data_IF_772479838091
#
_entry.id   IF_772479838091
#
_cell.length_a   1.000
_cell.length_b   1.000
_cell.length_c   1.000
_cell.angle_alpha   90.00
_cell.angle_beta   90.00
_cell.angle_gamma   90.00
#
_symmetry.space_group_name_H-M   'P 1'
#
loop_
_entity.id
_entity.type
_entity.pdbx_description
1 polymer ?
#
# COMPACT_ATOMS: atom_id res chain seq x y z
N UNK A 1 1.74 -10.88 16.71
CA UNK A 1 1.78 -9.58 16.07
C UNK A 1 0.66 -8.48 15.56
N UNK A 2 -0.25 -9.32 15.00
CA UNK A 2 -1.22 -8.97 14.59
C UNK A 2 -2.62 -8.32 16.33
N UNK A 3 -2.04 -9.49 17.06
CA UNK A 3 -3.10 -9.51 18.37
C UNK A 3 -2.85 -7.75 18.87
N UNK A 4 -1.73 -7.17 19.03
CA UNK A 4 -1.55 -5.68 19.38
C UNK A 4 -2.10 -5.18 18.65
N UNK A 5 -2.53 -5.07 16.83
CA UNK A 5 -3.13 -3.97 15.89
C UNK A 5 -4.50 -3.13 17.12
N UNK A 6 -5.16 -4.05 17.58
CA UNK A 6 -6.38 -3.34 18.36
C UNK A 6 -5.52 -2.59 19.75
N UNK A 7 -4.47 -2.90 20.16
CA UNK A 7 -4.52 -1.86 21.01
C UNK A 7 -3.11 -0.68 20.39
N UNK A 8 -3.07 -0.49 19.45
CA UNK A 8 -1.78 0.29 18.33
C UNK A 8 -2.21 1.42 17.46
N UNK A 9 -3.77 1.38 17.78
CA UNK A 9 -4.65 2.73 16.90
C UNK A 9 -5.58 2.13 16.48
N UNK A 10 -6.23 2.86 14.98
CA UNK A 10 -7.06 2.86 14.08
C UNK A 10 -5.90 2.05 12.99
N UNK A 11 -7.04 0.78 12.47
CA UNK A 11 -6.56 -0.21 11.31
C UNK A 11 -7.60 -0.08 10.17
N UNK A 12 -6.96 -0.25 8.74
CA UNK A 12 -8.01 -0.79 8.00
C UNK A 12 -7.43 -1.92 6.94
N UNK A 13 -8.05 -2.33 6.34
CA UNK A 13 -7.38 -3.36 4.99
C UNK A 13 -7.67 -2.17 3.79
N UNK A 14 -6.75 -2.21 2.86
CA UNK A 14 -6.73 -1.76 1.69
C UNK A 14 -6.98 -2.69 0.62
N UNK A 15 -8.34 -3.61 0.33
CA UNK A 15 -8.28 -4.27 -0.46
C UNK A 15 -8.19 -3.99 -2.29
N UNK A 16 -7.83 -4.66 -3.10
CA UNK A 16 -7.27 -4.12 -4.71
C UNK A 16 -7.73 -5.66 -5.71
N UNK A 17 -8.49 -5.66 -5.92
CA UNK A 17 -9.19 -6.58 -7.03
C UNK A 17 -8.68 -6.66 -8.41
N UNK A 18 -8.08 -7.26 -9.38
CA UNK A 18 -8.43 -7.41 -10.87
C UNK A 18 -7.29 -5.81 -11.23
N UNK A 19 -6.17 -5.76 -10.60
CA UNK A 19 -5.50 -4.43 -10.93
C UNK A 19 -4.52 -5.41 -12.26
N UNK A 20 -4.58 -4.54 -13.40
CA UNK A 20 -3.94 -4.77 -14.70
C UNK A 20 -2.68 -3.75 -15.01
N UNK A 21 -1.60 -3.80 -14.31
CA UNK A 21 -0.69 -3.12 -15.39
C UNK A 21 -0.10 -3.38 -16.07
N UNK A 22 -0.23 -2.27 -17.39
CA UNK A 22 -0.07 -2.36 -19.15
C UNK A 22 1.21 -1.91 -19.43
N UNK A 23 2.07 -1.82 -18.36
CA UNK A 23 3.67 -1.38 -18.73
C UNK A 23 4.53 -1.95 -17.64
N UNK A 24 5.55 -1.80 -17.54
CA UNK A 24 6.63 -2.66 -16.93
C UNK A 24 7.08 -1.68 -16.02
N UNK A 25 7.30 -2.08 -14.85
CA UNK A 25 7.32 -0.82 -14.14
C UNK A 25 6.40 0.26 -13.62
N UNK A 26 4.66 -0.45 -13.96
CA UNK A 26 3.65 -0.02 -13.62
C UNK A 26 3.39 0.57 -12.04
N UNK A 27 3.17 1.95 -11.65
CA UNK A 27 2.78 1.88 -10.18
C UNK A 27 1.29 2.07 -9.96
N UNK A 28 0.86 1.01 -9.56
CA UNK A 28 -1.02 0.71 -9.36
C UNK A 28 -1.61 1.22 -8.14
N UNK A 29 -0.69 0.94 -7.46
CA UNK A 29 -1.26 1.45 -5.49
C UNK A 29 -0.52 2.56 -5.10
N UNK A 30 -1.28 3.76 -4.83
CA UNK A 30 -0.65 4.59 -3.81
C UNK A 30 -1.68 5.52 -2.43
N UNK A 31 -1.20 5.40 -1.50
CA UNK A 31 -1.88 5.34 0.01
C UNK A 31 -1.20 6.53 0.66
N UNK A 32 -1.51 7.80 0.98
CA UNK A 32 -0.69 8.69 1.45
C UNK A 32 -1.51 9.04 3.10
N UNK A 33 -0.84 9.14 3.74
CA UNK A 33 -0.53 9.73 5.13
C UNK A 33 -0.88 11.28 5.13
N UNK A 34 -1.89 11.37 4.71
CA UNK A 34 -3.03 13.27 5.84
C UNK A 34 -3.17 13.53 6.87
N UNK A 35 -2.58 12.57 7.35
CA UNK A 35 -3.12 13.30 9.21
C UNK A 35 -1.43 13.61 9.52
N UNK A 36 -1.60 13.81 10.98
CA UNK A 36 -0.46 14.57 11.74
C UNK A 36 0.43 13.16 12.20
N UNK A 37 -0.57 12.15 11.74
CA UNK A 37 0.64 10.52 12.36
C UNK A 37 1.01 9.95 11.15
N UNK A 38 1.89 9.24 11.79
CA UNK A 38 2.87 8.52 10.93
C UNK A 38 1.97 6.79 10.83
N UNK A 39 1.84 6.18 9.42
CA UNK A 39 0.80 5.24 9.19
C UNK A 39 2.11 4.05 9.26
N UNK A 40 1.64 3.00 8.99
CA UNK A 40 2.53 1.82 9.28
C UNK A 40 1.75 0.70 8.57
N UNK A 41 2.41 -0.08 7.34
CA UNK A 41 1.77 -1.12 6.88
C UNK A 41 2.40 -1.95 7.76
N UNK A 42 2.11 -3.36 7.88
CA UNK A 42 1.96 -4.55 8.84
C UNK A 42 1.96 -5.57 7.90
N UNK A 43 1.54 -5.82 6.90
CA UNK A 43 0.87 -6.83 6.25
C UNK A 43 0.70 -6.54 4.97
N UNK A 44 1.16 -7.33 3.89
CA UNK A 44 0.58 -7.57 2.43
C UNK A 44 -0.07 -9.00 2.07
N UNK A 45 -0.94 -8.82 1.39
CA UNK A 45 -1.58 -10.27 0.91
C UNK A 45 -1.71 -9.77 -0.74
N UNK A 46 -1.28 -10.50 -1.51
CA UNK A 46 -0.95 -10.38 -2.61
C UNK A 46 -0.86 -11.61 -3.55
N UNK A 47 -1.50 -11.73 -4.91
CA UNK A 47 -1.41 -12.93 -5.61
C UNK A 47 -1.30 -11.97 -6.74
N UNK A 48 -0.66 -12.85 -8.07
CA UNK A 48 -0.55 -12.49 -9.56
C UNK A 48 -0.94 -13.26 -10.48
N UNK A 49 -1.21 -13.23 -11.44
CA UNK A 49 -1.92 -14.54 -12.61
C UNK A 49 -0.45 -14.83 -13.70
N UNK A 50 0.74 -13.98 -13.07
CA UNK A 50 1.87 -13.97 -13.66
C UNK A 50 3.18 -14.31 -12.76
N UNK A 51 4.45 -14.66 -12.95
CA UNK A 51 5.25 -14.39 -12.13
C UNK A 51 6.35 -13.03 -12.32
N UNK A 52 6.42 -12.65 -11.04
CA UNK A 52 7.34 -11.32 -10.77
C UNK A 52 7.70 -10.70 -9.79
N UNK A 53 8.46 -9.36 -9.63
CA UNK A 53 8.45 -8.98 -8.35
C UNK A 53 7.27 -7.31 -8.30
N UNK A 54 7.10 -7.11 -6.86
CA UNK A 54 6.36 -6.25 -6.37
C UNK A 54 7.53 -5.99 -5.45
N UNK A 55 7.35 -4.50 -5.92
CA UNK A 55 7.86 -3.75 -4.98
C UNK A 55 7.36 -2.46 -4.22
N UNK A 56 7.48 -2.33 -3.13
CA UNK A 56 6.58 -1.38 -2.23
C UNK A 56 7.76 -0.01 -2.21
N UNK A 57 7.27 0.99 -2.79
CA UNK A 57 7.86 1.98 -2.40
C UNK A 57 7.99 3.38 -1.25
N UNK A 58 8.91 3.98 -0.86
CA UNK A 58 8.06 5.04 -0.08
C UNK A 58 8.27 6.58 -0.44
N UNK A 59 7.02 7.00 -0.91
CA UNK A 59 7.48 8.21 -1.96
C UNK A 59 6.69 9.42 -1.20
N UNK A 60 7.59 10.69 -1.50
CA UNK A 60 8.08 11.64 -0.61
C UNK A 60 6.41 12.39 -1.38
N UNK A 61 5.80 12.63 -2.55
CA UNK A 61 4.94 12.79 -2.81
C UNK A 61 4.63 12.59 -4.48
N UNK A 62 3.07 12.10 -4.53
CA UNK A 62 2.61 11.55 -5.50
C UNK A 62 1.72 12.25 -6.11
N UNK A 63 1.45 12.64 -7.25
CA UNK A 63 0.03 13.55 -7.77
C UNK A 63 -0.55 12.48 -8.59
N UNK A 64 -1.86 11.71 -8.27
CA UNK A 64 -2.40 10.75 -8.51
C UNK A 64 -3.25 11.33 -10.25
N UNK A 65 -3.03 10.73 -11.24
CA UNK A 65 -3.32 11.64 -12.43
C UNK A 65 -4.77 10.85 -13.25
N UNK A 66 -5.05 9.31 -12.62
CA UNK A 66 -5.73 8.87 -12.89
C UNK A 66 -6.58 7.73 -11.89
N UNK A 67 -7.75 6.92 -12.17
CA UNK A 67 -7.97 5.83 -10.95
C UNK A 67 -9.18 5.82 -10.33
N UNK A 68 -8.93 4.63 -9.41
CA UNK A 68 -10.13 4.91 -8.29
C UNK A 68 -9.87 4.92 -7.12
N UNK A 69 -10.78 5.38 -6.32
CA UNK A 69 -9.98 5.92 -4.78
C UNK A 69 -10.50 4.40 -4.26
N UNK A 70 -9.44 4.23 -3.13
CA UNK A 70 -9.71 2.99 -2.19
C UNK A 70 -10.86 3.44 -1.50
N UNK A 71 -11.42 1.96 -1.31
CA UNK A 71 -12.82 1.67 -0.05
C UNK A 71 -11.73 0.77 1.09
N UNK A 72 -11.59 1.92 1.93
CA UNK A 72 -10.78 1.46 2.91
C UNK A 72 -11.65 0.64 4.17
N UNK A 73 -11.57 -0.67 4.58
CA UNK A 73 -12.43 -1.13 5.02
C UNK A 73 -11.78 -0.99 6.89
N UNK A 74 -12.18 -0.04 7.62
CA UNK A 74 -12.01 0.25 9.19
C UNK A 74 -11.96 -1.60 9.70
N UNK A 75 -11.04 -1.60 10.32
CA UNK A 75 -10.88 -2.70 10.98
C UNK A 75 -11.39 -2.34 12.74
N UNK A 76 -11.16 -1.11 12.85
CA UNK A 76 -11.53 -0.43 14.45
C UNK A 76 -12.53 -0.04 14.56
N UNK A 77 -13.98 -0.18 14.01
CA UNK A 77 -15.03 -0.35 14.00
C UNK A 77 -15.56 1.32 13.42
N UNK A 78 -16.95 1.63 13.04
CA UNK A 78 -17.72 2.77 12.22
C UNK A 78 -17.32 4.12 13.16
N UNK A 79 -16.61 4.61 11.97
CA UNK A 79 -16.17 6.77 12.93
C UNK A 79 -14.78 7.04 12.71
N UNK A 80 -13.67 6.63 11.89
CA UNK A 80 -12.87 6.85 11.71
C UNK A 80 -12.51 7.84 10.39
N UNK A 81 -11.68 9.02 10.22
CA UNK A 81 -10.82 8.85 9.31
C UNK A 81 -10.26 8.33 8.78
N UNK A 82 -10.70 7.78 6.99
CA UNK A 82 -10.31 6.90 6.21
C UNK A 82 -8.91 7.34 5.48
N UNK A 83 -7.88 6.22 5.50
CA UNK A 83 -6.79 6.87 4.70
C UNK A 83 -7.36 7.16 3.23
N UNK A 84 -6.96 7.63 2.65
CA UNK A 84 -7.64 8.38 1.76
C UNK A 84 -5.92 7.92 0.07
N UNK A 85 -6.54 6.95 -0.53
CA UNK A 85 -5.34 7.15 -1.41
C UNK A 85 -6.09 6.37 -3.05
N UNK A 86 -5.15 5.98 -4.02
CA UNK A 86 -6.12 5.82 -5.19
C UNK A 86 -5.62 4.77 -5.51
N UNK A 87 -6.48 3.84 -6.93
CA UNK A 87 -5.90 2.58 -7.69
C UNK A 87 -5.70 3.28 -8.93
N UNK A 88 -4.30 3.49 -9.03
CA UNK A 88 -4.11 3.75 -11.02
C UNK A 88 -4.84 3.01 -11.70
N UNK A 89 -5.14 3.62 -13.26
CA UNK A 89 -5.55 2.97 -14.08
C UNK A 89 -5.06 3.05 -15.22
N UNK A 90 -4.24 2.79 -16.00
CA UNK A 90 -3.27 2.97 -17.62
C UNK A 90 -2.90 4.20 -17.37
N UNK A 91 -1.89 4.59 -16.59
CA UNK A 91 -1.14 5.79 -16.47
C UNK A 91 -0.44 5.77 -15.14
N UNK A 92 0.86 5.39 -15.81
CA UNK A 92 1.92 5.72 -14.24
C UNK A 92 1.44 7.05 -13.26
N UNK A 93 1.86 6.37 -11.96
CA UNK A 93 1.90 7.46 -10.83
C UNK A 93 3.47 8.76 -11.05
N UNK A 94 3.15 9.48 -11.06
CA UNK A 94 4.36 10.51 -11.57
C UNK A 94 4.85 10.65 -9.88
N UNK A 95 5.81 10.20 -9.25
CA UNK A 95 6.23 10.31 -8.13
C UNK A 95 7.62 11.56 -8.50
N UNK A 96 7.83 12.27 -7.10
CA UNK A 96 8.67 13.77 -6.97
C UNK A 96 9.92 12.64 -6.62
N UNK A 97 9.86 11.64 -6.39
CA UNK A 97 10.84 10.71 -5.48
C UNK A 97 10.64 9.65 -4.84
N UNK A 98 11.31 8.63 -4.36
CA UNK A 98 10.70 7.27 -3.91
C UNK A 98 12.11 6.18 -3.62
N UNK A 99 11.96 5.67 -2.12
CA UNK A 99 12.84 4.82 -2.02
C UNK A 99 12.31 3.26 -1.80
N UNK A 100 12.80 2.32 -2.54
CA UNK A 100 12.08 1.07 -2.72
C UNK A 100 12.85 0.35 -1.41
N UNK A 101 11.69 -0.05 -0.66
CA UNK A 101 11.58 -0.80 0.49
C UNK A 101 11.54 -1.79 0.62
N UNK A 102 11.81 -2.79 -0.42
CA UNK A 102 11.95 -4.51 -1.08
C UNK A 102 11.44 -4.87 -1.93
N UNK A 103 12.28 -6.21 -2.24
CA UNK A 103 11.61 -6.43 -3.74
C UNK A 103 11.01 -8.09 -3.33
N UNK A 104 9.79 -8.39 -3.67
CA UNK A 104 9.27 -9.69 -3.49
C UNK A 104 8.77 -10.52 -4.23
N UNK A 105 9.48 -11.60 -5.11
CA UNK A 105 8.78 -12.27 -5.50
C UNK A 105 7.89 -12.77 -5.65
N UNK A 106 6.69 -12.87 -6.79
CA UNK A 106 5.74 -13.63 -6.36
C UNK A 106 5.87 -14.64 -7.90
N UNK A 107 5.26 -15.76 -7.34
CA UNK A 107 5.15 -16.47 -8.52
C UNK A 107 3.78 -16.62 -8.82
N UNK A 108 3.56 -17.15 -9.85
CA UNK A 108 2.12 -16.86 -10.59
C UNK A 108 1.34 -17.98 -10.01
N UNK A 109 -0.20 -17.16 -10.19
CA UNK A 109 -1.32 -17.60 -9.28
C UNK A 109 -1.11 -18.46 -7.97
N UNK A 110 0.17 -17.95 -7.30
CA UNK A 110 -0.15 -18.10 -5.90
C UNK A 110 0.32 -17.39 -5.00
N UNK A 111 -0.61 -17.24 -4.23
CA UNK A 111 -1.00 -15.97 -2.98
C UNK A 111 0.08 -16.25 -1.96
N UNK A 112 0.47 -14.71 -1.54
CA UNK A 112 1.63 -14.22 -0.78
C UNK A 112 0.98 -13.84 0.38
N UNK A 113 1.46 -14.06 1.55
CA UNK A 113 1.41 -13.21 2.98
C UNK A 113 3.11 -13.07 3.03
N UNK A 114 3.04 -11.51 3.15
CA UNK A 114 4.28 -10.71 3.30
C UNK A 114 3.80 -10.10 4.56
N UNK A 115 4.71 -10.57 5.77
CA UNK A 115 4.79 -9.65 7.49
C UNK A 115 5.49 -8.75 7.19
N UNK A 116 5.53 -7.79 7.15
CA UNK A 116 6.11 -6.45 7.22
C UNK A 116 6.24 -5.17 7.94
N UNK A 117 6.57 -4.30 8.50
CA UNK A 117 6.84 -3.02 9.12
C UNK A 117 7.33 -2.12 8.39
N UNK A 118 6.60 -1.21 7.11
CA UNK A 118 6.73 -0.24 6.50
C UNK A 118 6.43 1.13 7.22
N UNK A 119 7.06 1.49 7.64
CA UNK A 119 6.31 3.21 7.90
C UNK A 119 6.21 4.35 6.64
N UNK A 120 5.14 4.76 7.35
CA UNK A 120 4.41 6.28 5.92
C UNK A 120 4.37 6.98 7.34
N UNK A 121 5.61 8.25 7.32
CA UNK A 121 5.68 9.48 8.00
C UNK A 121 4.48 10.11 7.11
N UNK A 122 4.10 11.21 7.98
CA UNK A 122 3.11 12.37 7.62
C UNK A 122 3.34 13.32 6.29
N UNK A 123 2.80 13.21 5.27
CA UNK A 123 3.09 14.11 4.19
C UNK A 123 3.46 12.94 2.98
N UNK A 124 4.06 11.25 3.59
CA UNK A 124 4.69 10.62 2.59
C UNK A 124 3.58 9.55 1.85
N UNK A 125 3.72 8.74 0.99
CA UNK A 125 2.94 8.15 0.07
C UNK A 125 3.64 6.41 0.43
N UNK A 126 3.19 5.50 0.63
CA UNK A 126 3.65 4.48 -0.25
C UNK A 126 2.83 4.28 -1.31
N UNK A 127 3.73 3.48 -2.67
CA UNK A 127 3.70 2.63 -3.60
C UNK A 127 3.75 1.51 -3.96
N UNK A 128 2.87 0.77 -4.52
CA UNK A 128 3.46 -0.50 -5.49
C UNK A 128 3.85 -0.12 -6.86
N UNK A 129 5.20 -0.65 -6.78
CA UNK A 129 5.56 -1.08 -8.42
C UNK A 129 5.39 -2.14 -8.79
N UNK A 130 4.91 -2.60 -10.30
CA UNK A 130 5.26 -3.83 -10.79
C UNK A 130 5.96 -4.35 -11.63
N UNK A 131 7.52 -4.62 -11.77
CA UNK A 131 8.18 -4.66 -12.35
C UNK A 131 7.92 -5.06 -14.21
N UNK A 132 6.61 -6.34 -14.21
CA UNK A 132 6.63 -7.08 -15.19
C UNK A 132 5.26 -6.76 -15.93
N UNK A 133 5.32 -5.91 -17.52
CA UNK A 133 4.51 -5.46 -18.18
C UNK A 133 2.67 -6.14 -18.66
N UNK A 134 3.02 -7.34 -17.83
CA UNK A 134 1.79 -8.15 -17.78
C UNK A 134 1.17 -8.41 -16.10
N UNK A 135 -0.10 -9.35 -15.97
CA UNK A 135 -0.67 -9.98 -15.16
C UNK A 135 -1.60 -9.55 -14.57
N UNK A 136 -2.50 -9.71 -13.99
CA UNK A 136 -3.62 -9.34 -12.90
C UNK A 136 -3.31 -9.88 -11.51
N UNK A 137 -2.75 -8.64 -10.74
CA UNK A 137 -2.27 -8.23 -8.97
C UNK A 137 -4.04 -8.50 -8.37
N UNK A 138 -4.02 -8.59 -7.00
CA UNK A 138 -5.30 -9.21 -6.20
C UNK A 138 -4.63 -9.02 -5.03
N UNK A 139 -5.80 -8.66 -4.23
CA UNK A 139 -4.91 -8.52 -2.60
C UNK A 139 -5.70 -7.61 -1.66
N UNK A 140 -4.71 -7.42 -0.90
CA UNK A 140 -4.66 -6.28 0.41
C UNK A 140 -3.99 -6.03 1.10
N UNK A 141 -3.63 -4.91 1.26
CA UNK A 141 -2.74 -4.15 2.50
C UNK A 141 -3.16 -4.19 3.69
N UNK A 142 -2.35 -4.40 4.91
CA UNK A 142 -3.32 -4.27 6.28
C UNK A 142 -2.45 -3.10 7.28
N UNK A 143 -3.24 -1.69 6.86
CA UNK A 143 -2.40 -0.38 7.61
C UNK A 143 -3.09 -0.15 8.83
N UNK A 144 -2.38 0.52 9.65
CA UNK A 144 -2.62 0.72 11.34
C UNK A 144 -2.04 2.41 10.95
N UNK A 145 -2.88 3.25 11.94
CA UNK A 145 -2.24 4.31 12.07
C UNK A 145 -1.28 4.42 13.55
N UNK A 146 0.20 4.66 13.78
CA UNK A 146 0.86 4.74 15.11
C UNK A 146 0.87 5.52 15.99
N UNK A 147 0.63 4.88 17.36
CA UNK A 147 0.30 5.76 18.55
C UNK A 147 1.27 6.51 18.56
N UNK A 148 1.57 7.80 19.51
CA UNK A 148 2.17 8.43 19.51
C UNK A 148 3.62 8.29 19.98
N UNK A 149 3.65 6.92 21.04
CA UNK A 149 4.68 6.26 21.57
C UNK A 149 5.72 5.70 20.63
N UNK A 150 5.25 5.53 19.57
CA UNK A 150 5.78 4.50 18.50
C UNK A 150 5.91 5.40 17.26
N UNK A 151 5.65 6.56 16.68
CA UNK A 151 5.55 7.52 15.61
C UNK A 151 7.07 7.77 15.72
N UNK A 152 7.93 7.46 14.86
CA UNK A 152 9.31 8.15 14.83
C UNK A 152 9.45 9.56 14.32
N UNK A 153 8.73 10.27 13.88
CA UNK A 153 7.82 11.74 13.44
C UNK A 153 8.07 12.16 14.82
N UNK A 154 7.45 11.71 16.23
CA UNK A 154 7.26 12.52 17.39
C UNK A 154 8.26 12.99 18.19
#
# INVERSE_FOLDING_TARGET
>A
LIQDAAKRGKAWNLPFNAIDPTAADDQFFYAESKGPRSLAIVRIEVSSTVAGNLEPIRATVGTPSSGSGIDAASLSGPGGNNPAGVFETGVDLQLTEGETLGHFYLAADTPRLLEVYYVIPPGTALVFNWEVATGILSGQATIIELAPDQDPVT
#
